data_IF_025349770039
#
_entry.id   IF_025349770039
#
_cell.length_a   1.000
_cell.length_b   1.000
_cell.length_c   1.000
_cell.angle_alpha   90.00
_cell.angle_beta   90.00
_cell.angle_gamma   90.00
#
_symmetry.space_group_name_H-M   'P 1'
#
loop_
_entity.id
_entity.type
_entity.pdbx_description
1 polymer ?
#
# COMPACT_ATOMS: atom_id res chain seq x y z
N UNK A 1 20.98 44.41 62.62
CA UNK A 1 21.36 44.45 61.22
C UNK A 1 20.56 43.14 60.99
N UNK A 2 19.25 42.80 60.72
CA UNK A 2 17.82 41.64 60.28
C UNK A 2 18.72 41.75 58.73
N UNK A 3 18.73 40.70 58.56
CA UNK A 3 18.31 40.61 56.53
C UNK A 3 17.47 39.37 56.67
N UNK A 4 16.18 40.18 56.10
CA UNK A 4 15.27 39.25 55.70
C UNK A 4 15.40 38.43 54.22
N UNK A 5 15.21 37.47 54.65
CA UNK A 5 14.95 36.32 52.92
C UNK A 5 13.79 36.35 52.83
N UNK A 6 13.11 36.69 51.54
CA UNK A 6 11.86 36.42 50.76
C UNK A 6 12.37 35.29 50.07
N UNK A 7 11.35 34.11 50.85
CA UNK A 7 10.85 32.98 49.56
C UNK A 7 10.15 32.85 48.73
N UNK A 8 10.41 32.90 47.30
CA UNK A 8 9.72 32.83 46.53
C UNK A 8 9.01 31.21 45.92
N UNK A 9 8.29 31.43 46.11
CA UNK A 9 7.22 29.78 46.01
C UNK A 9 7.04 30.05 44.48
N UNK A 10 7.23 29.06 43.95
CA UNK A 10 7.14 28.78 42.00
C UNK A 10 6.07 28.17 42.31
N UNK A 11 4.82 27.90 41.41
CA UNK A 11 3.53 27.14 41.05
C UNK A 11 3.58 26.71 40.37
N UNK A 12 4.20 25.65 39.94
CA UNK A 12 3.48 25.00 38.65
C UNK A 12 2.71 24.32 38.45
N UNK A 13 1.95 24.98 37.58
CA UNK A 13 0.29 24.46 36.87
C UNK A 13 0.92 23.56 36.06
N UNK A 14 0.95 22.17 36.75
CA UNK A 14 0.37 20.94 35.87
C UNK A 14 -0.59 21.35 34.75
N UNK A 15 -0.39 21.55 33.48
CA UNK A 15 -1.49 21.55 32.82
C UNK A 15 -1.65 20.29 32.06
N UNK A 16 -2.08 19.12 32.63
CA UNK A 16 -2.00 17.41 32.31
C UNK A 16 -3.30 17.95 30.64
N UNK A 17 -1.76 17.31 29.91
CA UNK A 17 -2.87 16.57 28.70
C UNK A 17 -3.60 15.59 28.98
N UNK A 18 -4.77 15.32 27.87
CA UNK A 18 -5.25 14.51 28.41
C UNK A 18 -4.38 13.22 27.58
N UNK A 19 -4.04 12.24 27.69
CA UNK A 19 -3.32 10.97 27.80
C UNK A 19 -4.23 10.27 26.66
N UNK A 20 -4.47 10.65 25.43
CA UNK A 20 -5.47 9.76 24.50
C UNK A 20 -4.80 8.53 24.61
N UNK A 21 -6.25 7.81 25.39
CA UNK A 21 -6.62 6.43 25.42
C UNK A 21 -5.84 5.73 24.05
N UNK A 22 -4.54 4.82 23.74
CA UNK A 22 -4.20 4.15 23.00
C UNK A 22 -5.51 2.94 23.38
N UNK A 23 -6.27 3.37 22.20
CA UNK A 23 -7.24 2.06 21.37
C UNK A 23 -6.19 1.15 21.11
N UNK A 24 -5.89 -0.07 22.11
CA UNK A 24 -5.29 -1.18 21.86
C UNK A 24 -5.83 -1.57 20.68
N UNK A 25 -4.93 -1.86 19.51
CA UNK A 25 -6.02 -2.48 18.34
C UNK A 25 -6.19 -3.63 19.04
N UNK A 26 -7.58 -3.98 19.13
CA UNK A 26 -8.24 -5.70 19.14
C UNK A 26 -7.70 -6.54 17.58
N UNK A 27 -6.15 -6.99 17.83
CA UNK A 27 -6.11 -7.64 16.63
C UNK A 27 -6.93 -8.37 16.56
N UNK A 28 -7.63 -9.21 15.74
CA UNK A 28 -8.16 -10.11 15.18
C UNK A 28 -7.47 -10.51 14.28
N UNK A 29 -6.90 -11.96 15.09
CA UNK A 29 -5.56 -12.88 14.21
C UNK A 29 -6.20 -13.86 13.60
N UNK A 30 -7.77 -13.55 13.67
CA UNK A 30 -7.69 -14.98 12.51
C UNK A 30 -7.91 -14.68 11.35
N UNK A 31 -7.47 -15.93 10.27
CA UNK A 31 -7.07 -15.66 9.28
C UNK A 31 -8.12 -15.35 8.31
N UNK A 32 -7.87 -13.84 7.36
CA UNK A 32 -8.52 -13.06 6.41
C UNK A 32 -8.73 -13.96 4.90
N UNK A 33 -9.61 -13.99 3.80
CA UNK A 33 -9.70 -14.48 2.29
C UNK A 33 -10.37 -13.06 1.76
N UNK A 34 -9.63 -13.30 0.71
CA UNK A 34 -10.47 -11.98 0.06
C UNK A 34 -10.24 -12.60 -1.58
N UNK A 35 -12.02 -12.16 -2.13
CA UNK A 35 -12.01 -13.16 -3.08
C UNK A 35 -12.30 -11.68 -4.26
N UNK A 36 -11.16 -11.64 -5.16
CA UNK A 36 -11.25 -10.68 -6.64
C UNK A 36 -11.66 -11.58 -7.86
N UNK A 37 -12.64 -10.52 -8.84
CA UNK A 37 -13.31 -11.25 -9.84
C UNK A 37 -13.35 -10.02 -10.71
N UNK A 38 -12.97 -10.50 -11.67
CA UNK A 38 -13.20 -9.45 -13.51
C UNK A 38 -12.57 -8.14 -13.04
N UNK A 39 -11.08 -8.74 -12.56
CA UNK A 39 -10.09 -7.40 -12.35
C UNK A 39 -9.53 -7.08 -13.43
N UNK A 40 -9.18 -5.45 -13.69
CA UNK A 40 -7.68 -4.78 -14.36
C UNK A 40 -6.88 -4.35 -13.49
N UNK A 41 -5.73 -4.18 -13.95
CA UNK A 41 -4.60 -4.15 -12.79
C UNK A 41 -3.39 -3.14 -13.96
N UNK A 42 -2.93 -2.15 -13.48
CA UNK A 42 -1.79 -1.54 -13.51
C UNK A 42 -0.65 -1.55 -12.74
N UNK A 43 0.65 -2.02 -13.23
CA UNK A 43 1.94 -2.28 -12.22
C UNK A 43 2.96 -1.46 -12.74
N UNK A 44 3.62 -0.82 -11.89
CA UNK A 44 4.44 0.16 -11.88
C UNK A 44 5.54 0.08 -11.11
N UNK A 45 7.27 -0.23 -11.51
CA UNK A 45 7.90 -0.75 -10.97
C UNK A 45 9.43 0.82 -10.95
N UNK A 46 9.28 1.45 -10.17
CA UNK A 46 10.40 2.16 -10.61
C UNK A 46 11.48 1.92 -9.24
N UNK A 47 12.43 3.16 -9.05
CA UNK A 47 13.27 3.26 -8.19
C UNK A 47 13.39 4.04 -7.70
N UNK A 48 13.36 4.35 -6.07
CA UNK A 48 13.86 5.16 -4.62
C UNK A 48 14.78 5.23 -4.12
N UNK A 49 15.53 6.00 -3.25
CA UNK A 49 16.37 5.74 -2.18
C UNK A 49 16.38 5.07 -1.50
N UNK A 50 17.61 4.19 -1.38
CA UNK A 50 17.57 2.80 -0.52
C UNK A 50 17.40 3.17 0.83
N UNK A 51 17.61 4.36 0.99
CA UNK A 51 18.20 4.94 2.84
C UNK A 51 16.77 5.37 2.97
N UNK A 52 15.94 6.35 2.29
CA UNK A 52 14.39 6.75 2.73
C UNK A 52 13.74 5.29 2.70
N UNK A 53 14.12 4.64 2.31
CA UNK A 53 13.15 3.31 2.44
C UNK A 53 13.38 2.38 3.20
N UNK A 54 14.78 2.30 4.05
CA UNK A 54 14.80 1.84 4.87
C UNK A 54 14.47 2.28 6.09
N UNK A 55 14.24 3.38 6.40
CA UNK A 55 13.65 4.36 7.54
C UNK A 55 12.16 4.02 7.36
N UNK A 56 11.19 3.61 6.27
CA UNK A 56 9.73 3.28 6.44
C UNK A 56 9.63 1.79 6.79
N UNK A 57 10.91 1.04 6.33
CA UNK A 57 11.25 -0.79 6.30
C UNK A 57 11.21 -0.93 7.79
N UNK A 58 10.84 -1.50 8.90
CA UNK A 58 11.18 -1.96 10.10
C UNK A 58 11.64 -3.45 9.95
N UNK A 59 12.50 -3.60 10.97
CA UNK A 59 13.42 -4.90 11.07
C UNK A 59 12.16 -5.66 11.58
N UNK A 60 11.68 -7.04 10.91
CA UNK A 60 13.43 -7.68 10.67
C UNK A 60 13.33 -7.84 8.64
N UNK A 61 12.29 -7.12 8.46
CA UNK A 61 12.44 -7.11 6.89
C UNK A 61 13.52 -6.28 6.14
N UNK A 62 13.74 -6.94 5.23
CA UNK A 62 15.35 -6.08 4.59
C UNK A 62 14.93 -5.99 2.89
N UNK A 63 15.26 -4.56 2.88
CA UNK A 63 14.79 -4.04 1.58
C UNK A 63 15.89 -4.48 0.84
N UNK A 64 15.23 -5.04 -0.37
CA UNK A 64 16.15 -5.30 -1.67
C UNK A 64 17.00 -4.01 -2.22
N UNK A 65 18.46 -4.64 -2.65
CA UNK A 65 19.25 -3.17 -2.64
C UNK A 65 19.82 -2.82 -1.33
N UNK A 66 19.69 -3.00 -0.39
CA UNK A 66 20.42 -3.14 0.70
C UNK A 66 21.79 -2.89 0.76
N UNK A 67 22.48 -1.59 0.87
CA UNK A 67 24.05 -1.18 0.47
C UNK A 67 24.01 -0.55 -1.27
N UNK A 68 23.22 -0.57 -1.92
CA UNK A 68 22.97 0.20 -3.75
C UNK A 68 22.13 1.59 -2.73
N UNK A 69 22.19 2.44 -3.96
CA UNK A 69 21.59 4.09 -3.87
C UNK A 69 20.49 3.34 -4.10
N UNK A 70 19.58 2.84 -4.74
CA UNK A 70 18.26 2.82 -5.02
C UNK A 70 18.04 1.36 -4.38
N UNK A 71 16.33 1.25 -4.71
CA UNK A 71 15.74 0.01 -4.33
C UNK A 71 14.73 0.04 -5.26
N UNK A 72 13.54 -0.79 -5.43
CA UNK A 72 12.75 -0.73 -6.54
C UNK A 72 11.54 -0.39 -5.44
N UNK A 73 10.47 0.02 -5.97
CA UNK A 73 9.23 1.03 -5.13
C UNK A 73 8.19 -0.44 -6.01
N UNK A 74 7.14 -0.85 -5.66
CA UNK A 74 5.93 -1.27 -6.76
C UNK A 74 5.07 -0.60 -6.48
N UNK A 75 4.19 0.16 -7.41
CA UNK A 75 2.74 0.45 -7.50
C UNK A 75 1.99 0.10 -8.39
N UNK A 76 1.03 -0.83 -7.39
CA UNK A 76 0.20 -1.49 -7.81
C UNK A 76 -1.64 -1.12 -7.90
N UNK A 77 -2.12 -0.95 -9.03
CA UNK A 77 -3.35 -0.48 -8.94
C UNK A 77 -4.77 -1.28 -9.72
N UNK A 78 -5.22 -1.76 -9.16
CA UNK A 78 -6.58 -2.56 -9.59
C UNK A 78 -7.47 -1.80 -9.59
N UNK A 79 -9.05 -2.44 -10.57
CA UNK A 79 -10.77 -2.26 -10.56
C UNK A 79 -10.69 -3.01 -10.36
N UNK A 80 -11.91 -4.09 -10.00
CA UNK A 80 -12.43 -4.97 -9.68
C UNK A 80 -13.93 -5.74 -9.88
N UNK A 81 -14.30 -5.68 -10.64
CA UNK A 81 -16.27 -5.99 -10.72
C UNK A 81 -16.53 -6.57 -9.43
N UNK A 82 -15.93 -7.41 -8.86
CA UNK A 82 -16.15 -8.16 -7.39
C UNK A 82 -14.64 -7.99 -6.40
N UNK A 83 -15.15 -7.41 -5.71
CA UNK A 83 -14.63 -8.21 -4.32
C UNK A 83 -15.35 -9.05 -3.37
N UNK A 84 -14.92 -9.94 -2.41
CA UNK A 84 -15.33 -9.93 -1.15
C UNK A 84 -14.63 -10.59 -0.46
N UNK A 85 -14.64 -10.15 1.23
CA UNK A 85 -14.51 -10.25 2.07
C UNK A 85 -14.81 -11.42 3.27
N UNK A 86 -13.95 -12.58 3.28
CA UNK A 86 -14.65 -13.53 4.03
C UNK A 86 -15.89 -14.05 3.72
N UNK A 87 -15.94 -14.86 2.87
CA UNK A 87 -17.21 -15.26 2.02
C UNK A 87 -18.28 -14.30 2.22
N UNK A 88 -18.40 -12.88 2.30
CA UNK A 88 -19.42 -12.03 2.49
C UNK A 88 -19.98 -11.59 0.86
N UNK A 89 -20.82 -10.20 0.57
CA UNK A 89 -21.48 -10.12 -0.47
C UNK A 89 -20.56 -9.73 -1.59
N UNK A 90 -20.07 -9.69 -2.70
CA UNK A 90 -19.02 -9.66 -3.27
C UNK A 90 -19.57 -7.87 -4.02
N UNK A 91 -18.84 -7.20 -4.59
CA UNK A 91 -18.56 -5.63 -4.47
C UNK A 91 -17.88 -4.77 -5.44
N UNK A 92 -18.17 -4.26 -6.85
CA UNK A 92 -17.43 -3.72 -7.11
C UNK A 92 -16.32 -2.54 -6.37
N UNK A 93 -15.25 -2.68 -7.00
CA UNK A 93 -14.25 -1.47 -5.84
C UNK A 93 -13.17 -1.87 -6.73
N UNK A 94 -12.42 -1.09 -6.48
CA UNK A 94 -10.65 -0.54 -6.76
C UNK A 94 -9.74 -0.47 -5.61
N UNK A 95 -8.39 -0.87 -5.72
CA UNK A 95 -7.70 -0.79 -4.97
C UNK A 95 -6.32 0.21 -5.10
N UNK A 96 -5.62 0.84 -4.55
CA UNK A 96 -3.83 1.12 -5.01
C UNK A 96 -3.07 1.24 -3.95
N UNK A 97 -2.16 -0.47 -4.18
CA UNK A 97 -1.83 -0.67 -2.89
C UNK A 97 0.16 0.05 -3.29
N UNK A 98 1.23 0.55 -2.85
CA UNK A 98 2.15 1.15 -2.92
C UNK A 98 3.15 0.38 -2.06
N UNK A 99 4.57 -0.09 -2.61
CA UNK A 99 5.32 -0.77 -1.11
C UNK A 99 6.76 -0.64 -1.72
N UNK A 100 7.71 -0.84 -0.85
CA UNK A 100 9.31 -1.17 -1.33
C UNK A 100 9.45 -2.85 -1.37
N UNK A 101 9.88 -2.91 -2.71
CA UNK A 101 10.36 -4.98 -2.59
C UNK A 101 11.54 -5.18 -1.45
N UNK A 102 11.19 -6.22 -1.01
CA UNK A 102 12.20 -6.89 0.42
C UNK A 102 12.61 -8.03 -0.28
N UNK A 103 13.35 -8.71 0.48
CA UNK A 103 13.41 -10.06 0.64
C UNK A 103 12.56 -10.71 1.19
N UNK A 104 12.28 -11.77 0.53
CA UNK A 104 11.07 -12.74 0.60
C UNK A 104 11.41 -13.37 2.17
N UNK A 105 10.99 -13.06 3.22
CA UNK A 105 11.19 -13.42 4.75
C UNK A 105 10.82 -15.03 4.80
N UNK A 106 9.70 -15.82 3.67
CA UNK A 106 9.44 -17.14 3.79
C UNK A 106 10.20 -18.20 2.82
N UNK A 107 10.92 -17.23 1.76
CA UNK A 107 11.33 -17.42 0.31
C UNK A 107 9.90 -18.07 -0.60
N UNK A 108 8.68 -17.76 -0.66
CA UNK A 108 7.58 -17.85 -1.51
C UNK A 108 7.14 -16.98 -2.63
N UNK A 109 6.48 -16.60 -3.48
CA UNK A 109 5.89 -15.96 -4.38
C UNK A 109 6.65 -15.58 -5.59
N UNK A 110 6.13 -15.17 -6.22
CA UNK A 110 6.89 -14.21 -7.50
C UNK A 110 7.81 -12.91 -7.15
N UNK A 111 6.94 -12.23 -6.68
CA UNK A 111 7.35 -10.94 -5.62
C UNK A 111 7.02 -10.94 -4.03
N UNK A 112 7.72 -10.18 -3.74
CA UNK A 112 7.22 -9.82 -1.89
C UNK A 112 8.24 -8.23 -1.97
N UNK A 113 6.83 -7.65 -1.33
CA UNK A 113 6.82 -6.11 -0.94
C UNK A 113 6.54 -5.89 0.62
N UNK A 114 7.22 -4.79 1.06
CA UNK A 114 6.43 -4.21 2.61
C UNK A 114 5.28 -3.24 1.82
N UNK A 115 4.29 -3.29 2.49
CA UNK A 115 2.95 -2.43 2.23
C UNK A 115 3.32 -1.15 3.19
N UNK A 116 3.03 0.01 2.18
CA UNK A 116 3.55 1.39 2.71
C UNK A 116 2.33 2.35 2.57
N UNK A 117 1.77 1.87 1.75
CA UNK A 117 0.37 2.74 1.62
C UNK A 117 -0.90 1.36 1.19
N UNK A 118 -1.62 1.70 1.64
CA UNK A 118 -2.92 0.96 1.16
C UNK A 118 -4.00 1.79 0.95
N UNK A 119 -4.54 2.11 -0.34
CA UNK A 119 -6.15 2.73 -0.29
C UNK A 119 -7.23 1.82 -1.02
N UNK A 120 -8.62 2.22 -1.01
CA UNK A 120 -9.77 1.01 -1.45
C UNK A 120 -10.89 1.47 -1.42
N UNK A 121 -12.12 1.33 -2.05
CA UNK A 121 -13.09 1.96 -2.55
C UNK A 121 -13.96 1.08 -1.44
N UNK A 122 -13.78 -0.18 -1.16
CA UNK A 122 -14.24 -0.79 -1.00
C UNK A 122 -14.27 -0.83 0.81
N UNK A 123 -14.96 0.16 1.54
CA UNK A 123 -15.25 -0.03 3.01
C UNK A 123 -14.82 -1.51 3.49
N UNK A 124 -15.43 -2.54 3.61
CA UNK A 124 -14.96 -3.75 4.32
C UNK A 124 -13.78 -4.16 4.08
N UNK A 125 -13.25 -4.18 2.95
CA UNK A 125 -12.37 -4.55 2.96
C UNK A 125 -10.72 -3.54 3.86
N UNK A 126 -11.18 -2.10 3.44
CA UNK A 126 -10.14 -1.34 4.02
C UNK A 126 -10.54 -1.55 5.59
N UNK A 127 -11.69 -1.63 6.38
CA UNK A 127 -12.14 -2.08 7.45
C UNK A 127 -11.18 -3.56 8.64
N UNK A 128 -11.20 -4.71 7.57
CA UNK A 128 -10.89 -5.75 7.80
C UNK A 128 -9.20 -5.89 7.45
N UNK A 129 -8.54 -5.16 6.65
CA UNK A 129 -7.02 -5.17 6.68
C UNK A 129 -6.59 -4.17 7.83
N UNK A 130 -7.20 -2.99 7.97
CA UNK A 130 -7.13 -2.17 9.31
C UNK A 130 -7.12 -3.08 10.38
N UNK A 131 -7.95 -4.13 10.38
CA UNK A 131 -8.43 -4.84 12.02
C UNK A 131 -6.95 -5.60 12.71
N UNK A 132 -6.32 -5.98 11.35
CA UNK A 132 -5.36 -6.98 10.89
C UNK A 132 -3.73 -6.85 11.11
N UNK A 133 -3.69 -4.73 11.38
CA UNK A 133 -2.92 -3.89 11.17
C UNK A 133 -2.07 -3.58 9.94
N UNK A 134 -2.88 -4.16 8.69
CA UNK A 134 -2.63 -3.44 7.30
C UNK A 134 -3.25 -1.79 7.62
N UNK A 135 -2.16 -0.80 7.04
CA UNK A 135 -2.44 0.67 7.01
C UNK A 135 -3.25 0.70 6.00
N UNK A 136 -4.03 0.18 5.69
CA UNK A 136 -5.51 -0.11 4.89
C UNK A 136 -6.32 1.24 4.94
N UNK A 137 -6.84 1.93 4.30
CA UNK A 137 -7.78 3.18 4.34
C UNK A 137 -8.55 3.45 3.45
N UNK A 138 -10.03 3.33 3.46
CA UNK A 138 -11.63 3.63 2.82
C UNK A 138 -11.19 4.83 1.81
N UNK A 139 -10.98 4.90 0.78
CA UNK A 139 -11.33 5.87 -0.15
C UNK A 139 -12.45 6.15 -0.96
N UNK A 140 -13.42 6.33 -0.63
CA UNK A 140 -14.84 6.98 -1.17
C UNK A 140 -14.92 7.51 -2.32
N UNK A 141 -13.85 7.82 -2.84
CA UNK A 141 -13.86 8.40 -3.81
C UNK A 141 -12.27 8.34 -5.25
N UNK A 142 -12.26 6.98 -4.97
CA UNK A 142 -10.96 6.30 -6.00
C UNK A 142 -11.99 5.93 -6.77
N UNK A 143 -10.60 6.78 -7.97
CA UNK A 143 -11.20 6.33 -9.55
C UNK A 143 -10.37 5.57 -10.22
N UNK A 144 -10.92 5.23 -10.82
CA UNK A 144 -10.00 3.86 -11.91
C UNK A 144 -10.91 3.92 -13.39
N UNK A 145 -10.34 4.43 -14.23
CA UNK A 145 -10.68 5.02 -15.38
C UNK A 145 -9.52 4.27 -16.55
N UNK A 146 -9.90 3.61 -17.42
CA UNK A 146 -9.88 2.94 -18.65
C UNK A 146 -10.28 3.17 -19.79
N UNK A 147 -9.68 3.98 -20.90
CA UNK A 147 -10.33 4.40 -22.39
C UNK A 147 -9.75 3.15 -23.00
N UNK A 148 -11.26 2.57 -23.49
CA UNK A 148 -10.61 1.32 -25.02
C UNK A 148 -9.49 2.10 -26.23
N UNK A 149 -8.78 1.29 -26.33
CA UNK A 149 -7.38 1.92 -27.58
C UNK A 149 -6.27 0.91 -27.53
N UNK A 150 -6.13 1.27 -28.44
CA UNK A 150 -4.51 1.08 -29.00
C UNK A 150 -3.29 1.97 -29.19
N UNK A 151 -2.90 2.68 -28.57
CA UNK A 151 -2.87 2.19 -26.66
C UNK A 151 -4.41 3.34 -26.15
N UNK A 152 -4.68 2.55 -25.20
CA UNK A 152 -5.73 2.96 -24.80
C UNK A 152 -5.50 4.20 -23.26
N UNK A 153 -6.01 4.77 -22.97
CA UNK A 153 -5.60 5.96 -21.41
C UNK A 153 -5.98 4.92 -20.17
N UNK A 154 -5.43 5.31 -19.27
CA UNK A 154 -5.63 4.96 -18.03
C UNK A 154 -5.50 5.85 -16.92
N UNK A 155 -6.55 6.41 -16.43
CA UNK A 155 -6.24 7.76 -14.96
C UNK A 155 -6.84 6.86 -13.68
N UNK A 156 -5.74 6.78 -12.88
CA UNK A 156 -5.99 6.46 -11.11
C UNK A 156 -5.87 7.62 -10.52
N UNK A 157 -7.11 7.93 -9.71
CA UNK A 157 -6.98 8.67 -8.39
C UNK A 157 -7.63 8.61 -7.17
N UNK A 158 -6.75 9.02 -6.16
CA UNK A 158 -6.56 8.99 -4.82
C UNK A 158 -7.03 9.91 -4.09
N UNK A 159 -8.51 10.76 -4.45
CA UNK A 159 -8.21 12.11 -3.82
C UNK A 159 -8.60 11.52 -2.07
N UNK A 160 -7.82 12.83 -1.38
CA UNK A 160 -7.86 12.56 0.03
C UNK A 160 -7.83 13.92 1.06
N UNK A 161 -8.66 14.74 1.71
CA UNK A 161 -8.56 15.44 2.21
C UNK A 161 -7.90 15.59 3.62
N UNK A 162 -7.22 16.17 3.48
CA UNK A 162 -5.22 16.44 4.26
C UNK A 162 -4.42 15.45 3.92
N UNK A 163 -4.61 14.84 3.11
CA UNK A 163 -3.29 14.04 2.69
C UNK A 163 -2.91 14.42 0.65
N UNK A 164 -1.51 14.03 0.49
CA UNK A 164 -1.55 14.23 -0.75
C UNK A 164 -2.51 13.06 -1.56
N UNK A 165 -3.11 14.12 -3.07
CA UNK A 165 -3.77 13.45 -3.87
C UNK A 165 -2.20 12.96 -4.27
N UNK A 166 -2.92 11.48 -5.11
CA UNK A 166 -1.94 10.33 -5.55
C UNK A 166 -2.94 9.84 -6.88
N UNK A 167 -2.32 10.29 -8.11
CA UNK A 167 -2.55 9.94 -9.12
C UNK A 167 -1.14 8.88 -9.78
N UNK A 168 -2.03 7.63 -10.94
CA UNK A 168 -1.52 7.06 -11.79
C UNK A 168 -2.29 7.16 -13.28
N UNK A 169 -1.27 8.17 -14.20
CA UNK A 169 -1.75 8.40 -15.44
C UNK A 169 -0.58 7.54 -16.20
N UNK A 170 -1.78 7.10 -17.63
CA UNK A 170 -0.65 6.55 -18.52
C UNK A 170 -1.78 6.27 -19.47
N UNK A 171 -0.49 5.61 -20.80
CA UNK A 171 -1.51 4.76 -21.66
C UNK A 171 -0.80 3.00 -20.92
N UNK A 172 -1.99 2.31 -22.08
CA UNK A 172 -1.96 0.65 -21.84
C UNK A 172 -2.43 0.29 -22.88
N UNK A 173 -1.68 -1.13 -22.93
CA UNK A 173 -2.50 -2.44 -24.36
C UNK A 173 -3.21 -3.52 -23.83
N UNK A 174 -3.79 -3.97 -25.15
CA UNK A 174 -4.73 -4.68 -24.11
C UNK A 174 -3.62 -6.08 -23.98
N UNK A 175 -4.02 -6.80 -22.77
CA UNK A 175 -3.14 -7.60 -22.29
C UNK A 175 -3.81 -9.10 -22.51
N UNK A 176 -2.71 -9.90 -22.97
CA UNK A 176 -2.45 -11.56 -23.57
C UNK A 176 -2.19 -12.01 -22.47
N UNK A 177 -2.71 -13.73 -22.68
CA UNK A 177 -2.43 -14.97 -21.60
C UNK A 177 -0.78 -14.66 -21.40
N UNK A 178 -0.79 -14.74 -20.00
CA UNK A 178 0.53 -15.22 -19.88
C UNK A 178 1.28 -16.07 -19.05
N UNK A 179 0.28 -16.21 -17.89
CA UNK A 179 0.40 -17.21 -16.17
C UNK A 179 -0.50 -17.10 -15.52
N UNK A 180 -0.02 -18.07 -14.62
CA UNK A 180 -0.11 -17.37 -13.40
C UNK A 180 0.89 -16.38 -12.08
N UNK A 181 0.60 -16.31 -10.79
CA UNK A 181 1.30 -15.07 -10.54
C UNK A 181 0.92 -15.13 -9.41
N UNK A 182 2.03 -15.22 -8.31
CA UNK A 182 1.71 -14.73 -6.45
C UNK A 182 2.65 -13.80 -6.26
N UNK A 183 1.74 -12.92 -6.02
CA UNK A 183 2.09 -11.57 -4.92
C UNK A 183 2.17 -11.52 -3.66
N UNK A 184 3.08 -11.32 -2.77
CA UNK A 184 3.32 -11.40 -1.53
C UNK A 184 3.44 -9.92 -0.87
N UNK A 185 2.49 -9.25 -0.22
CA UNK A 185 2.81 -8.09 0.43
C UNK A 185 2.98 -8.11 2.22
N UNK A 186 3.54 -7.43 2.84
CA UNK A 186 4.19 -8.00 3.93
C UNK A 186 4.23 -6.63 5.17
N UNK A 187 3.44 -6.32 6.14
CA UNK A 187 3.48 -5.49 7.14
C UNK A 187 4.11 -5.61 8.30
N UNK A 188 4.98 -5.09 8.75
CA UNK A 188 5.27 -5.45 10.76
C UNK A 188 4.33 -5.05 11.61
N UNK A 189 3.90 -5.96 12.40
CA UNK A 189 3.07 -5.27 13.93
C UNK A 189 3.88 -5.65 15.19
N UNK A 190 3.20 -5.55 16.25
CA UNK A 190 4.81 -6.03 17.12
C UNK A 190 3.85 -7.48 17.51
N UNK A 191 3.02 -8.05 17.01
CA UNK A 191 3.27 -9.46 17.35
C UNK A 191 3.43 -10.08 16.38
N UNK A 192 4.32 -9.54 15.55
CA UNK A 192 4.98 -10.25 14.36
C UNK A 192 4.82 -9.44 13.05
N UNK A 193 4.23 -10.34 12.24
CA UNK A 193 4.28 -10.20 10.76
C UNK A 193 2.53 -10.38 9.90
N UNK A 194 2.12 -9.09 8.83
CA UNK A 194 0.79 -9.55 8.22
C UNK A 194 1.19 -10.11 7.13
N UNK A 195 0.99 -11.57 6.43
CA UNK A 195 1.32 -11.60 4.90
C UNK A 195 0.13 -11.69 4.45
N UNK A 196 -0.59 -10.66 3.21
CA UNK A 196 -1.08 -11.01 2.15
C UNK A 196 -0.69 -11.57 0.92
N UNK A 197 -0.87 -12.52 0.80
CA UNK A 197 -1.05 -13.34 -0.13
C UNK A 197 -1.72 -13.80 -1.59
N UNK A 198 -1.29 -12.70 -2.60
CA UNK A 198 -2.21 -12.81 -3.99
C UNK A 198 -2.16 -13.83 -4.70
N UNK A 199 -2.76 -14.81 -4.87
CA UNK A 199 -2.64 -15.83 -5.87
C UNK A 199 -3.84 -15.36 -7.12
N UNK A 200 -2.93 -15.31 -8.47
CA UNK A 200 -3.57 -14.89 -9.56
C UNK A 200 -3.49 -16.15 -10.73
N UNK A 201 -4.16 -17.41 -10.86
CA UNK A 201 -4.12 -18.83 -11.18
C UNK A 201 -4.22 -18.02 -12.68
N UNK A 202 -4.68 -17.62 -13.56
CA UNK A 202 -4.45 -16.99 -15.09
C UNK A 202 -4.57 -15.74 -15.01
N UNK A 203 -3.47 -15.18 -15.56
CA UNK A 203 -3.12 -13.72 -15.89
C UNK A 203 -2.91 -13.27 -17.24
N UNK A 204 -3.71 -12.23 -17.79
CA UNK A 204 -2.70 -11.88 -19.05
C UNK A 204 -2.78 -10.33 -19.10
N UNK A 205 -1.11 -10.01 -19.66
CA UNK A 205 -0.22 -9.19 -19.37
C UNK A 205 -0.33 -8.22 -20.63
N UNK A 206 -0.28 -7.33 -20.08
CA UNK A 206 -0.03 -6.02 -21.47
C UNK A 206 1.15 -4.97 -21.00
N UNK A 207 1.49 -4.24 -22.35
CA UNK A 207 2.34 -3.29 -22.35
C UNK A 207 2.17 -2.03 -21.61
N UNK A 208 2.49 -1.09 -20.59
CA UNK A 208 2.23 0.12 -20.41
C UNK A 208 2.95 0.91 -20.04
N UNK A 209 3.16 2.49 -20.26
CA UNK A 209 3.75 3.72 -20.20
C UNK A 209 2.79 4.45 -18.86
N UNK A 210 3.86 4.31 -17.93
CA UNK A 210 2.63 5.11 -16.36
C UNK A 210 3.65 5.87 -16.04
N UNK A 211 3.49 6.85 -14.96
CA UNK A 211 3.75 8.08 -14.06
C UNK A 211 2.75 8.01 -12.90
N UNK A 212 3.28 7.98 -12.09
CA UNK A 212 3.05 7.60 -10.82
C UNK A 212 3.02 9.58 -10.48
N UNK A 213 2.08 10.54 -10.28
CA UNK A 213 1.87 11.98 -9.18
C UNK A 213 1.74 11.66 -7.80
N UNK A 214 2.40 12.57 -7.00
CA UNK A 214 1.76 12.99 -5.99
C UNK A 214 1.97 14.38 -5.07
N UNK A 215 1.94 14.72 -4.26
CA UNK A 215 2.22 16.02 -3.41
C UNK A 215 3.69 15.68 -2.77
N UNK A 216 4.50 16.51 -3.57
CA UNK A 216 5.96 16.07 -2.95
C UNK A 216 6.39 16.60 -1.59
N UNK A 217 5.96 17.39 -0.63
CA UNK A 217 5.54 17.33 0.31
C UNK A 217 4.97 16.73 1.52
N UNK A 218 4.22 15.18 0.74
CA UNK A 218 3.61 13.92 1.30
C UNK A 218 4.54 13.29 1.73
N UNK A 219 4.34 11.87 2.49
CA UNK A 219 5.22 10.70 3.00
C UNK A 219 5.59 9.87 1.39
N UNK A 220 4.79 10.32 0.58
CA UNK A 220 5.10 9.09 -0.92
C UNK A 220 5.98 10.16 -1.61
N UNK A 221 5.96 11.55 -1.22
CA UNK A 221 6.56 12.26 -1.92
C UNK A 221 7.87 12.45 -1.65
N UNK A 222 8.33 12.39 -0.59
CA UNK A 222 9.51 12.24 0.12
C UNK A 222 10.19 11.38 -0.48
N UNK A 223 9.64 9.47 -0.04
CA UNK A 223 10.14 8.35 -0.75
C UNK A 223 10.74 8.78 -1.99
N UNK A 224 10.03 9.43 -2.97
CA UNK A 224 9.73 9.55 -4.51
C UNK A 224 11.12 10.15 -4.83
N UNK A 225 11.13 11.30 -3.73
CA UNK A 225 12.40 12.17 -4.25
C UNK A 225 11.33 13.50 -4.91
N UNK A 226 10.55 13.51 -4.84
CA UNK A 226 10.03 14.86 -5.97
C UNK A 226 7.89 14.39 -6.17
N UNK A 227 7.79 15.33 -6.82
CA UNK A 227 6.90 15.15 -7.34
C UNK A 227 5.88 14.06 -8.36
N UNK A 228 6.71 13.57 -9.08
CA UNK A 228 6.12 12.71 -9.98
C UNK A 228 7.81 11.28 -9.62
N UNK A 229 7.27 10.23 -10.64
CA UNK A 229 8.22 8.43 -10.47
C UNK A 229 7.28 8.36 -12.35
N UNK A 230 8.52 7.68 -13.07
CA UNK A 230 8.56 6.81 -14.17
C UNK A 230 8.46 5.47 -13.27
N UNK A 231 8.99 4.33 -14.07
CA UNK A 231 8.63 2.81 -14.00
C UNK A 231 9.55 2.70 -15.15
N UNK A 232 10.66 2.55 -14.73
CA UNK A 232 11.74 2.20 -15.49
C UNK A 232 12.45 0.50 -15.52
N UNK A 233 11.77 -0.43 -14.88
CA UNK A 233 11.85 -1.66 -14.51
C UNK A 233 10.61 -2.36 -14.89
N UNK A 234 9.60 -2.15 -14.53
CA UNK A 234 8.50 -2.90 -15.00
C UNK A 234 7.05 -2.31 -15.08
N UNK A 235 6.47 -1.54 -16.13
CA UNK A 235 5.28 -1.12 -16.64
C UNK A 235 3.98 -2.07 -17.50
N UNK A 236 3.36 -2.38 -16.66
CA UNK A 236 2.13 -3.49 -16.90
C UNK A 236 0.90 -2.88 -16.94
N UNK A 237 -0.04 -3.85 -17.94
CA UNK A 237 -1.32 -3.42 -17.76
C UNK A 237 -1.56 -4.95 -17.68
N UNK A 238 -2.69 -5.54 -16.49
CA UNK A 238 -3.09 -6.87 -16.74
C UNK A 238 -4.49 -6.94 -16.75
N UNK A 239 -4.75 -8.13 -17.08
CA UNK A 239 -6.62 -8.66 -16.53
C UNK A 239 -6.51 -10.06 -15.70
N UNK A 240 -7.49 -10.13 -15.17
CA UNK A 240 -7.58 -11.60 -14.54
C UNK A 240 -9.32 -11.50 -14.30
N UNK A 241 -9.69 -13.21 -14.96
CA UNK A 241 -10.97 -13.17 -14.32
C UNK A 241 -11.36 -13.95 -12.99
N UNK A 242 -10.11 -13.71 -12.11
CA UNK A 242 -10.22 -14.57 -10.48
C UNK A 242 -8.60 -14.49 -9.51
N UNK A 243 -9.14 -13.78 -8.82
CA UNK A 243 -7.85 -13.86 -7.85
C UNK A 243 -8.00 -13.98 -6.26
N UNK A 244 -7.03 -14.72 -5.66
CA UNK A 244 -7.33 -15.06 -4.09
C UNK A 244 -5.96 -14.63 -3.47
N UNK A 245 -6.63 -13.36 -2.46
CA UNK A 245 -5.84 -13.53 -1.43
C UNK A 245 -6.27 -13.66 0.33
N UNK A 246 -4.77 -14.79 0.39
CA UNK A 246 -4.88 -15.25 1.95
C UNK A 246 -4.54 -13.90 2.68
N UNK A 247 -4.65 -13.42 3.71
CA UNK A 247 -4.84 -12.61 4.60
C UNK A 247 -3.89 -13.44 6.20
N UNK A 248 -2.59 -13.46 6.48
CA UNK A 248 -2.11 -14.38 7.50
C UNK A 248 -1.49 -13.67 8.01
N UNK A 249 -1.49 -13.80 9.93
CA UNK A 249 -0.61 -13.46 10.92
C UNK A 249 0.79 -14.63 10.91
N UNK A 250 1.93 -13.80 10.74
CA UNK A 250 3.39 -14.75 10.81
C UNK A 250 3.95 -14.40 11.80
N UNK A 251 4.02 -15.27 12.92
CA UNK A 251 4.80 -14.72 13.84
C UNK A 251 6.14 -14.11 14.24
#
# INVERSE_FOLDING_TARGET
>A
MRSSLIALAAIATLCGKPIAALVEPSGDTAPSAVEFSDCVESIGVGLVSTAQAEVLVPAPFVVVGTGTPVTPLVVRTSDCGGIAVDGGPTKAGSVVQIGVVIVPPDFTGDINSYTLFYYTSDVKLAHRLADTGVPAQHVGHLTYDVTPGAPGELHVRVPRPGSPALSVDGTVENPAPAGSFVANWWVGTDAGAIKMSTTVPAISIGAADLVLTTNPGGALGHLIGGESIGFPLVQQFNAFAGAHMDVTHVP
#
